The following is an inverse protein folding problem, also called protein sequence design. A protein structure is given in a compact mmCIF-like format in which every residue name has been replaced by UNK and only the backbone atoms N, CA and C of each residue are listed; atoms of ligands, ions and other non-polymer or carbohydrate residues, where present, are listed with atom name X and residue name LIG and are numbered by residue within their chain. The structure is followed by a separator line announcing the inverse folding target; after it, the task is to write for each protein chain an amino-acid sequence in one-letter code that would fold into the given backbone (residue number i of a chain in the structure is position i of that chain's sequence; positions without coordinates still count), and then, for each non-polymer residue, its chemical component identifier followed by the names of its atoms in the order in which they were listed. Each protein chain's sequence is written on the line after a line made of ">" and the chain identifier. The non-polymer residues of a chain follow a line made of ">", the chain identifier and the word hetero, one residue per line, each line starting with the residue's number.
data_IF_973613144866
#
_entry.id   IF_973613144866
#
_cell.length_a   1.000
_cell.length_b   1.000
_cell.length_c   1.000
_cell.angle_alpha   90.00
_cell.angle_beta   90.00
_cell.angle_gamma   90.00
#
_symmetry.space_group_name_H-M   'P 1'
#
loop_
_entity.id
_entity.type
_entity.pdbx_description
1 polymer ?
#
# COMPACT_ATOMS: atom_id res chain seq x y z
N UNK A 1 76.91 19.93 -61.86
CA UNK A 1 76.46 20.13 -62.24
C UNK A 1 74.96 19.56 -61.49
N UNK A 2 74.22 20.46 -60.96
CA UNK A 2 73.42 20.24 -59.86
C UNK A 2 72.00 19.79 -60.30
N UNK A 3 71.01 19.43 -59.86
CA UNK A 3 69.91 18.91 -60.40
C UNK A 3 69.28 19.31 -58.98
N UNK A 4 68.32 20.51 -59.18
CA UNK A 4 67.41 20.68 -57.97
C UNK A 4 66.01 20.25 -58.00
N UNK A 5 65.73 19.11 -57.26
CA UNK A 5 64.32 18.90 -57.12
C UNK A 5 63.08 19.42 -56.04
N UNK A 6 62.45 20.26 -56.67
CA UNK A 6 61.29 20.91 -56.28
C UNK A 6 60.19 20.32 -55.64
N UNK A 7 60.16 20.06 -54.03
CA UNK A 7 59.24 19.47 -53.19
C UNK A 7 57.65 20.20 -53.34
N UNK A 8 56.81 19.88 -53.68
CA UNK A 8 55.58 20.23 -54.19
C UNK A 8 54.75 19.37 -52.40
N UNK A 9 54.35 20.42 -51.30
CA UNK A 9 54.16 20.07 -50.49
C UNK A 9 52.27 20.48 -50.26
N UNK A 10 51.65 19.30 -50.55
CA UNK A 10 50.48 18.93 -50.53
C UNK A 10 49.72 19.22 -49.28
N UNK A 11 48.67 20.50 -49.28
CA UNK A 11 48.02 20.74 -48.10
C UNK A 11 46.65 20.06 -48.12
N UNK A 12 46.38 18.60 -47.30
CA UNK A 12 44.96 18.33 -46.96
C UNK A 12 44.11 18.78 -46.13
N UNK A 13 43.34 19.32 -46.04
CA UNK A 13 42.68 19.93 -44.97
C UNK A 13 41.50 19.29 -44.80
N UNK A 14 41.72 18.30 -43.57
CA UNK A 14 41.05 17.50 -42.70
C UNK A 14 39.52 18.57 -42.27
N UNK A 15 38.71 18.05 -42.55
CA UNK A 15 37.31 18.57 -42.09
C UNK A 15 36.79 17.80 -40.68
N UNK A 16 37.12 18.36 -39.58
CA UNK A 16 36.34 17.82 -38.68
C UNK A 16 34.99 17.73 -38.54
N UNK A 17 33.91 16.63 -38.91
CA UNK A 17 32.69 16.87 -38.90
C UNK A 17 32.87 16.50 -37.13
N UNK A 18 31.78 17.84 -36.36
CA UNK A 18 31.67 17.87 -35.18
C UNK A 18 30.04 17.09 -34.70
N UNK A 19 30.51 16.01 -35.15
CA UNK A 19 28.87 15.12 -34.49
C UNK A 19 28.41 15.34 -33.42
N UNK A 20 27.82 16.70 -33.03
CA UNK A 20 27.25 16.72 -31.31
C UNK A 20 26.63 15.80 -31.18
N UNK A 21 26.77 15.08 -29.97
CA UNK A 21 25.53 13.98 -29.37
C UNK A 21 24.76 15.33 -28.71
N UNK A 22 23.60 15.84 -29.58
CA UNK A 22 22.44 16.29 -28.88
C UNK A 22 21.87 15.86 -28.35
N UNK A 23 22.05 15.45 -26.99
CA UNK A 23 21.04 14.96 -25.73
C UNK A 23 19.92 15.30 -26.16
N UNK A 24 18.71 14.42 -25.97
CA UNK A 24 16.78 14.67 -26.30
C UNK A 24 17.18 15.95 -25.42
N UNK A 25 16.57 16.87 -25.30
CA UNK A 25 16.07 18.26 -24.62
C UNK A 25 15.61 17.58 -23.53
N UNK A 26 16.09 17.94 -22.48
CA UNK A 26 15.02 17.45 -20.94
C UNK A 26 14.41 18.84 -20.91
N UNK A 27 13.13 17.59 -21.03
CA UNK A 27 11.81 18.66 -20.84
C UNK A 27 11.60 19.56 -19.26
N UNK A 28 11.51 20.48 -19.58
CA UNK A 28 11.62 21.51 -18.35
C UNK A 28 10.93 20.95 -17.57
N UNK A 29 10.72 20.76 -16.05
CA UNK A 29 9.80 20.89 -14.75
C UNK A 29 8.86 20.89 -14.80
N UNK A 30 7.57 20.27 -15.02
CA UNK A 30 6.37 21.04 -15.09
C UNK A 30 6.46 21.92 -13.85
N UNK A 31 5.28 22.96 -13.94
CA UNK A 31 4.97 23.99 -12.75
C UNK A 31 4.00 23.16 -12.03
N UNK A 32 4.08 23.81 -11.07
CA UNK A 32 3.06 22.86 -9.46
C UNK A 32 1.86 23.02 -9.85
N UNK A 33 1.45 23.85 -10.69
CA UNK A 33 0.18 25.08 -10.51
C UNK A 33 -0.28 24.15 -12.03
N UNK A 34 0.68 23.54 -13.45
CA UNK A 34 0.11 22.67 -14.18
C UNK A 34 -0.31 21.53 -14.18
N UNK A 35 0.79 20.72 -12.77
CA UNK A 35 0.69 19.77 -12.60
C UNK A 35 -0.62 19.49 -11.35
N UNK A 36 -0.89 20.41 -10.49
CA UNK A 36 -2.23 20.84 -10.09
C UNK A 36 -3.65 20.66 -10.89
N UNK A 37 -3.34 21.50 -11.73
CA UNK A 37 -4.65 21.43 -12.79
C UNK A 37 -4.91 20.33 -13.96
N UNK A 38 -3.96 19.78 -13.54
CA UNK A 38 -3.77 18.51 -14.74
C UNK A 38 -4.31 17.47 -13.85
N UNK A 39 -3.99 16.98 -12.72
CA UNK A 39 -4.48 16.49 -11.45
C UNK A 39 -5.70 16.62 -11.63
N UNK A 40 -6.16 17.98 -11.02
CA UNK A 40 -7.75 18.25 -11.33
C UNK A 40 -8.55 17.80 -12.18
N UNK A 41 -8.17 17.88 -13.80
CA UNK A 41 -8.96 16.98 -14.95
C UNK A 41 -9.36 15.95 -14.77
N UNK A 42 -8.58 15.38 -14.26
CA UNK A 42 -8.25 13.59 -14.10
C UNK A 42 -9.63 13.05 -13.31
N UNK A 43 -9.89 13.98 -12.31
CA UNK A 43 -10.91 13.90 -11.12
C UNK A 43 -12.60 13.90 -11.93
N UNK A 44 -13.36 13.06 -11.54
CA UNK A 44 -14.97 13.11 -11.93
C UNK A 44 -15.58 14.24 -11.79
N UNK A 45 -16.25 14.76 -12.50
CA UNK A 45 -17.15 16.27 -12.65
C UNK A 45 -17.80 16.30 -11.15
N UNK A 46 -18.07 15.51 -10.60
CA UNK A 46 -19.30 14.94 -9.62
C UNK A 46 -18.60 15.41 -8.07
N UNK A 47 -16.97 15.07 -8.16
CA UNK A 47 -16.27 15.13 -6.93
C UNK A 47 -16.21 16.82 -6.52
N UNK A 48 -16.53 16.84 -5.50
CA UNK A 48 -16.09 18.42 -4.29
C UNK A 48 -14.80 18.58 -3.84
N UNK A 49 -14.28 20.11 -4.36
CA UNK A 49 -13.67 20.44 -4.23
C UNK A 49 -12.26 19.79 -4.89
N UNK A 50 -12.42 19.51 -5.93
CA UNK A 50 -11.46 18.98 -6.92
C UNK A 50 -10.22 19.33 -6.93
N UNK A 51 -9.82 21.08 -6.72
CA UNK A 51 -8.77 21.67 -6.41
C UNK A 51 -7.92 20.97 -5.07
N UNK A 52 -8.77 21.29 -4.39
CA UNK A 52 -7.90 20.78 -2.88
C UNK A 52 -7.39 19.18 -3.30
N UNK A 53 -8.39 17.88 -3.56
CA UNK A 53 -7.99 16.70 -3.57
C UNK A 53 -6.48 16.68 -4.40
N UNK A 54 -6.57 17.74 -5.75
CA UNK A 54 -5.35 17.84 -6.37
C UNK A 54 -3.97 18.66 -5.42
N UNK A 55 -4.25 19.73 -4.76
CA UNK A 55 -3.06 20.29 -3.91
C UNK A 55 -2.89 19.06 -3.29
N UNK A 56 -3.27 18.25 -2.48
CA UNK A 56 -3.31 17.20 -1.60
C UNK A 56 -2.18 16.51 -2.32
N UNK A 57 -2.52 15.49 -3.57
CA UNK A 57 -2.09 14.96 -3.87
C UNK A 57 -0.82 15.09 -4.10
N UNK A 58 -0.50 16.60 -4.87
CA UNK A 58 0.61 16.83 -5.56
C UNK A 58 1.63 17.35 -4.39
N UNK A 59 1.48 17.45 -3.28
CA UNK A 59 2.06 17.77 -1.32
C UNK A 59 1.99 16.53 -1.62
N UNK A 60 1.52 15.48 -1.39
CA UNK A 60 2.23 14.03 -1.50
C UNK A 60 3.38 13.45 -1.96
N UNK A 61 2.92 13.87 -3.25
CA UNK A 61 4.26 13.33 -4.42
C UNK A 61 5.06 13.98 -4.24
N UNK A 62 5.18 15.43 -3.86
CA UNK A 62 6.70 16.21 -3.88
C UNK A 62 7.03 16.23 -2.56
N UNK A 63 6.22 15.46 -1.45
CA UNK A 63 7.27 15.12 -0.01
C UNK A 63 7.91 13.56 -0.29
N UNK A 64 6.96 12.80 -0.93
CA UNK A 64 7.43 11.25 -1.36
C UNK A 64 8.94 11.39 -1.89
N UNK A 65 8.96 12.18 -3.32
CA UNK A 65 10.22 12.53 -4.13
C UNK A 65 9.38 11.13 -5.38
N UNK A 66 7.82 11.68 -5.52
CA UNK A 66 7.18 10.46 -6.35
C UNK A 66 6.99 11.48 -7.63
N UNK A 67 7.12 10.98 -8.98
CA UNK A 67 7.11 11.50 -10.13
C UNK A 67 5.33 11.79 -10.64
N UNK A 68 4.68 13.03 -10.55
CA UNK A 68 3.54 12.85 -10.40
C UNK A 68 3.17 12.88 -12.32
N UNK A 69 2.95 11.62 -12.43
CA UNK A 69 2.77 11.10 -14.02
C UNK A 69 1.20 11.16 -13.73
N UNK A 70 0.85 11.12 -14.91
CA UNK A 70 -0.64 10.59 -15.42
C UNK A 70 -0.71 9.13 -14.63
N UNK A 71 0.14 8.21 -15.12
CA UNK A 71 -0.13 6.74 -14.59
C UNK A 71 -0.15 6.79 -12.44
N UNK A 72 0.88 7.68 -12.02
CA UNK A 72 0.88 7.81 -10.66
C UNK A 72 -0.71 8.79 -10.10
N UNK A 73 -0.80 9.51 -10.88
CA UNK A 73 -2.31 10.35 -10.61
C UNK A 73 -3.40 9.21 -10.22
N UNK A 74 -3.49 8.75 -11.50
CA UNK A 74 -4.73 7.71 -11.74
C UNK A 74 -4.73 6.86 -10.87
N UNK A 75 -3.61 5.86 -10.72
CA UNK A 75 -3.71 4.58 -9.49
C UNK A 75 -3.83 5.11 -8.31
N UNK A 76 -3.80 6.09 -7.61
CA UNK A 76 -3.89 7.35 -6.33
C UNK A 76 -5.66 7.66 -6.53
N UNK A 77 -6.03 7.95 -7.54
CA UNK A 77 -7.44 8.76 -7.84
C UNK A 77 -8.46 7.22 -7.84
N UNK A 78 -7.96 6.37 -8.36
CA UNK A 78 -8.46 4.85 -9.23
C UNK A 78 -8.56 4.42 -7.24
N UNK A 79 -7.98 4.47 -6.20
CA UNK A 79 -7.41 4.17 -5.02
C UNK A 79 -8.55 4.57 -4.00
N UNK A 80 -8.76 6.17 -4.04
CA UNK A 80 -9.49 6.76 -3.69
C UNK A 80 -10.93 6.51 -4.13
N UNK A 81 -11.12 6.29 -5.29
CA UNK A 81 -12.75 5.92 -5.63
C UNK A 81 -13.08 4.73 -5.45
N UNK A 82 -12.02 3.88 -4.98
CA UNK A 82 -13.11 2.73 -4.72
C UNK A 82 -13.03 2.75 -2.93
N UNK A 83 -12.45 2.70 -2.44
CA UNK A 83 -11.89 2.98 -0.74
C UNK A 83 -13.31 3.90 -0.22
N UNK A 84 -13.16 4.89 -1.13
CA UNK A 84 -14.32 6.52 -0.28
C UNK A 84 -15.02 6.86 -1.32
N UNK A 85 -14.68 7.11 -2.14
CA UNK A 85 -15.91 7.65 -3.42
C UNK A 85 -15.36 9.14 -2.72
N UNK A 86 -14.20 9.23 -2.83
CA UNK A 86 -13.76 10.83 -2.99
C UNK A 86 -14.64 11.20 -2.15
N UNK A 87 -14.36 10.87 -0.58
CA UNK A 87 -14.91 11.27 0.68
C UNK A 87 -13.47 11.04 1.57
N UNK A 88 -13.56 12.18 2.60
CA UNK A 88 -11.89 12.13 3.29
C UNK A 88 -12.77 11.11 4.57
N UNK A 89 -13.94 11.21 5.32
CA UNK A 89 -14.33 10.43 6.24
C UNK A 89 -15.99 9.78 5.61
N UNK A 90 -15.64 8.63 5.24
CA UNK A 90 -16.90 8.26 4.49
C UNK A 90 -17.61 7.07 5.53
N UNK A 91 -18.89 7.41 5.08
CA UNK A 91 -19.88 7.33 6.18
C UNK A 91 -20.18 5.57 6.11
N UNK A 92 -20.84 4.96 7.34
CA UNK A 92 -20.42 3.42 7.52
C UNK A 92 -22.00 3.46 7.82
N UNK A 93 -22.89 2.52 7.15
CA UNK A 93 -24.41 2.55 7.64
C UNK A 93 -24.23 1.44 8.23
N UNK A 94 -24.87 1.50 9.25
CA UNK A 94 -25.26 0.70 10.86
C UNK A 94 -23.83 0.34 11.50
N UNK A 95 -23.01 1.60 11.49
CA UNK A 95 -21.37 1.14 12.21
C UNK A 95 -21.84 1.55 13.75
N UNK A 96 -22.57 1.67 14.26
CA UNK A 96 -22.88 1.43 15.45
C UNK A 96 -23.49 0.24 15.95
N UNK A 97 -24.39 -0.44 15.62
CA UNK A 97 -24.07 -1.57 15.49
C UNK A 97 -22.98 -2.95 15.55
N UNK A 98 -22.81 -2.53 14.08
CA UNK A 98 -21.21 -3.31 13.96
C UNK A 98 -20.27 -2.73 14.80
N UNK A 99 -20.26 -1.80 15.19
CA UNK A 99 -19.38 -1.95 16.68
C UNK A 99 -19.35 -2.54 17.96
N UNK A 100 -20.78 -2.43 18.58
CA UNK A 100 -21.57 -3.30 19.70
C UNK A 100 -21.21 -4.69 19.57
N UNK A 101 -21.48 -4.92 18.08
CA UNK A 101 -21.46 -6.61 17.95
C UNK A 101 -19.67 -6.28 17.96
N UNK A 102 -18.94 -5.90 17.25
CA UNK A 102 -17.03 -6.61 17.46
C UNK A 102 -17.01 -6.54 18.90
N UNK A 103 -17.20 -5.42 19.96
CA UNK A 103 -17.06 -5.35 21.41
C UNK A 103 -17.11 -6.55 22.20
N UNK A 104 -18.94 -7.26 22.17
CA UNK A 104 -19.11 -7.80 22.66
C UNK A 104 -18.60 -9.56 22.37
N UNK A 105 -18.06 -9.56 20.78
CA UNK A 105 -17.25 -10.95 20.64
C UNK A 105 -15.98 -10.74 20.92
N UNK A 106 -15.65 -9.59 21.04
CA UNK A 106 -13.88 -8.88 21.96
C UNK A 106 -14.12 -9.61 23.20
N UNK A 107 -15.12 -9.06 23.77
CA UNK A 107 -15.39 -9.38 25.24
C UNK A 107 -15.41 -10.73 25.67
N UNK A 108 -16.07 -11.20 24.98
CA UNK A 108 -16.49 -13.09 25.12
C UNK A 108 -15.01 -13.46 24.50
N UNK A 109 -14.24 -13.28 23.70
CA UNK A 109 -12.90 -13.76 23.73
C UNK A 109 -11.95 -13.73 24.77
N UNK A 110 -11.77 -12.59 25.29
CA UNK A 110 -11.25 -11.82 26.50
C UNK A 110 -11.76 -12.72 27.82
N UNK A 111 -13.10 -13.23 27.52
CA UNK A 111 -13.62 -13.95 28.96
C UNK A 111 -14.75 -12.78 30.11
N UNK A 112 -14.41 -11.58 29.12
CA UNK A 112 -15.33 -10.63 29.92
C UNK A 112 -17.04 -10.85 29.95
N UNK A 113 -17.81 -10.93 30.86
CA UNK A 113 -18.61 -11.44 31.12
C UNK A 113 -19.82 -9.82 30.51
N UNK A 114 -20.90 -10.40 29.67
CA UNK A 114 -21.41 -9.26 28.82
C UNK A 114 -22.30 -8.00 29.71
N UNK A 115 -22.35 -8.23 31.12
CA UNK A 115 -23.18 -7.88 31.96
C UNK A 115 -21.99 -6.51 32.33
N UNK A 116 -20.66 -6.81 32.50
CA UNK A 116 -19.84 -5.93 32.81
C UNK A 116 -19.79 -4.79 31.66
N UNK A 117 -19.60 -5.26 30.35
CA UNK A 117 -18.92 -4.43 29.26
C UNK A 117 -20.95 -3.61 29.28
N UNK A 118 -21.97 -3.92 29.50
CA UNK A 118 -23.46 -3.38 29.36
C UNK A 118 -22.79 -2.00 30.61
N UNK A 119 -22.50 -2.39 31.62
CA UNK A 119 -22.15 -1.74 33.08
C UNK A 119 -21.30 -0.48 32.67
N UNK A 120 -20.15 -0.93 31.65
CA UNK A 120 -19.25 0.06 31.38
C UNK A 120 -19.59 1.32 30.22
N UNK A 121 -20.31 0.52 29.53
CA UNK A 121 -21.15 1.33 28.47
C UNK A 121 -22.05 1.81 28.76
N UNK A 122 -22.93 1.94 29.46
CA UNK A 122 -24.12 2.54 30.25
C UNK A 122 -23.36 3.97 31.29
N UNK A 123 -22.03 3.58 31.32
CA UNK A 123 -21.31 5.15 32.28
C UNK A 123 -21.36 6.37 31.50
N UNK A 124 -21.57 7.72 32.03
CA UNK A 124 -21.19 8.28 30.88
C UNK A 124 -20.32 9.19 30.35
N UNK A 125 -20.16 9.05 29.54
CA UNK A 125 -19.16 10.51 29.05
C UNK A 125 -18.73 11.97 29.11
N UNK A 126 -18.11 12.42 28.89
CA UNK A 126 -17.77 13.94 29.10
C UNK A 126 -18.42 15.04 28.62
N UNK A 127 -19.59 14.53 27.79
CA UNK A 127 -20.56 15.00 26.91
C UNK A 127 -22.14 14.98 27.45
N UNK A 128 -22.43 14.26 28.49
CA UNK A 128 -23.26 13.50 29.16
C UNK A 128 -24.24 12.65 28.84
N UNK A 129 -23.92 12.01 27.60
CA UNK A 129 -23.99 10.80 26.79
C UNK A 129 -23.32 9.62 27.22
N UNK A 130 -24.15 8.74 27.39
CA UNK A 130 -23.37 7.30 27.82
C UNK A 130 -22.31 6.50 26.03
N UNK A 131 -21.74 6.13 26.92
CA UNK A 131 -20.57 5.68 26.27
C UNK A 131 -21.24 4.98 25.09
N UNK A 132 -22.69 4.18 25.41
CA UNK A 132 -23.48 3.38 24.52
C UNK A 132 -23.75 4.24 23.63
N UNK A 133 -24.65 5.20 23.87
CA UNK A 133 -25.08 6.40 22.69
C UNK A 133 -24.42 6.84 22.03
N UNK A 134 -22.96 7.32 22.51
CA UNK A 134 -22.03 7.72 21.28
C UNK A 134 -21.85 6.98 20.08
N UNK A 135 -21.48 5.33 20.70
CA UNK A 135 -21.20 4.38 19.66
C UNK A 135 -22.54 4.18 18.66
N UNK A 136 -23.55 4.15 19.50
CA UNK A 136 -24.98 4.01 18.56
C UNK A 136 -25.04 5.43 17.17
N UNK A 137 -24.61 6.07 18.18
CA UNK A 137 -24.58 7.63 17.14
C UNK A 137 -23.68 8.07 16.28
N UNK A 138 -22.30 7.12 15.96
CA UNK A 138 -21.55 7.23 15.58
C UNK A 138 -21.70 6.66 13.51
N UNK A 139 -21.47 7.27 12.56
CA UNK A 139 -21.73 6.78 11.37
C UNK A 139 -20.38 6.90 10.87
N UNK A 140 -19.27 7.15 11.24
CA UNK A 140 -18.20 7.37 10.71
C UNK A 140 -16.86 6.72 11.70
N UNK A 141 -16.01 5.91 11.10
CA UNK A 141 -15.09 5.66 11.62
C UNK A 141 -14.05 6.33 12.67
N UNK A 142 -13.55 7.35 11.90
CA UNK A 142 -13.39 8.69 12.53
C UNK A 142 -13.93 8.87 13.73
N UNK A 143 -15.63 8.83 13.90
CA UNK A 143 -16.48 9.45 14.83
C UNK A 143 -15.95 7.89 15.91
N UNK A 144 -16.10 6.77 15.51
CA UNK A 144 -16.28 5.76 16.29
C UNK A 144 -14.62 5.62 17.28
N UNK A 145 -13.86 6.15 16.27
CA UNK A 145 -12.64 6.10 16.67
C UNK A 145 -12.42 7.12 17.77
N UNK A 146 -12.85 8.68 17.85
CA UNK A 146 -12.80 9.65 18.51
C UNK A 146 -13.83 8.87 20.11
N UNK A 147 -14.73 8.39 20.09
CA UNK A 147 -15.40 7.85 21.09
C UNK A 147 -14.61 6.64 21.99
N UNK A 148 -13.78 5.96 21.28
CA UNK A 148 -12.85 5.00 21.86
C UNK A 148 -11.57 5.17 22.37
N UNK A 149 -11.13 7.10 21.59
CA UNK A 149 -9.95 7.65 22.72
C UNK A 149 -10.70 8.26 23.67
N UNK A 150 -11.42 8.64 24.02
CA UNK A 150 -12.14 9.31 24.75
C UNK A 150 -12.07 8.30 26.17
N UNK A 151 -12.86 7.20 25.90
CA UNK A 151 -13.26 6.32 27.06
C UNK A 151 -11.58 5.73 27.62
N UNK A 152 -10.58 5.28 26.60
CA UNK A 152 -9.39 5.11 27.27
C UNK A 152 -8.86 6.25 28.05
N UNK A 153 -8.94 7.85 27.36
CA UNK A 153 -8.56 9.19 28.21
C UNK A 153 -9.11 8.73 29.45
N UNK A 154 -10.29 8.23 29.90
CA UNK A 154 -11.22 8.41 31.40
C UNK A 154 -10.58 6.92 32.25
N UNK A 155 -9.76 6.23 31.75
CA UNK A 155 -9.86 4.72 32.07
C UNK A 155 -8.41 4.93 33.07
N UNK A 156 -7.83 4.74 34.12
CA UNK A 156 -6.84 4.98 34.86
C UNK A 156 -5.24 4.30 33.95
N UNK A 157 -4.20 4.89 33.79
CA UNK A 157 -3.58 4.00 32.61
C UNK A 157 -3.79 3.70 31.23
N UNK A 158 -5.49 4.32 31.05
CA UNK A 158 -6.19 3.65 29.71
C UNK A 158 -5.24 3.71 28.34
N UNK A 159 -4.57 5.11 28.16
CA UNK A 159 -3.75 5.02 27.03
C UNK A 159 -2.75 4.04 27.12
N UNK A 160 -2.23 3.88 28.01
CA UNK A 160 -1.21 2.48 28.08
C UNK A 160 -1.34 0.99 27.92
N UNK A 161 -2.91 1.25 28.62
CA UNK A 161 -3.39 -0.34 28.28
C UNK A 161 -3.81 -0.70 27.35
N UNK A 162 -4.75 0.03 27.08
CA UNK A 162 -6.26 -0.15 25.76
C UNK A 162 -5.38 0.47 24.75
N UNK A 163 -4.73 1.06 24.27
CA UNK A 163 -5.01 2.05 22.96
C UNK A 163 -4.44 1.18 21.97
N UNK A 164 -3.73 -0.09 21.95
CA UNK A 164 -3.92 -1.10 20.87
C UNK A 164 -5.06 -1.78 20.92
N UNK A 165 -6.62 -2.07 21.85
CA UNK A 165 -7.21 -2.20 21.62
C UNK A 165 -8.60 -1.63 20.68
N UNK A 166 -8.57 0.09 20.35
CA UNK A 166 -9.19 0.41 19.17
C UNK A 166 -9.75 0.13 17.58
N UNK A 167 -10.67 -0.28 18.20
CA UNK A 167 -11.36 -1.08 16.59
C UNK A 167 -11.03 -0.18 15.94
N UNK A 168 -11.02 0.80 15.62
CA UNK A 168 -10.45 1.56 13.95
C UNK A 168 -9.35 1.34 13.84
N UNK A 169 -8.66 0.37 12.78
CA UNK A 169 -7.41 0.41 12.08
C UNK A 169 -6.92 0.99 10.75
N UNK A 170 -7.71 1.29 10.59
CA UNK A 170 -7.64 1.74 9.34
C UNK A 170 -8.41 3.26 8.90
N UNK A 171 -7.81 4.01 8.03
CA UNK A 171 -9.11 5.06 8.02
C UNK A 171 -8.73 6.15 6.67
N UNK A 172 -8.99 7.06 6.53
CA UNK A 172 -8.84 8.66 5.72
C UNK A 172 -9.70 8.01 4.28
N UNK A 173 -9.65 8.59 2.89
CA UNK A 173 -9.75 8.71 1.65
C UNK A 173 -9.37 7.13 1.19
N UNK A 174 -7.69 6.76 1.58
CA UNK A 174 -7.39 6.13 0.86
C UNK A 174 -7.53 4.43 1.31
N UNK A 175 -8.42 4.75 3.17
CA UNK A 175 -8.35 3.45 4.09
C UNK A 175 -7.17 2.91 4.41
N UNK A 176 -5.95 3.87 4.84
CA UNK A 176 -4.96 3.40 5.30
C UNK A 176 -4.60 3.12 6.91
N UNK A 177 -3.98 1.75 7.16
CA UNK A 177 -3.69 1.63 8.03
C UNK A 177 -2.60 2.32 9.21
N UNK A 178 -3.29 2.88 10.40
CA UNK A 178 -2.40 3.61 11.37
C UNK A 178 -1.22 2.70 11.67
N UNK A 179 -1.02 1.97 11.79
CA UNK A 179 -0.07 0.60 12.30
C UNK A 179 1.15 1.17 11.45
N UNK A 180 0.62 1.49 9.44
CA UNK A 180 1.45 1.97 8.28
C UNK A 180 2.11 3.16 8.60
N UNK A 181 1.11 3.97 9.05
CA UNK A 181 1.35 5.77 9.03
C UNK A 181 2.33 5.67 10.47
N UNK A 182 2.05 5.21 11.33
CA UNK A 182 3.19 5.08 12.35
C UNK A 182 4.38 4.42 11.83
N UNK A 183 4.68 3.48 10.95
CA UNK A 183 6.18 3.13 10.57
C UNK A 183 6.40 4.14 9.36
N UNK A 184 5.82 5.04 8.56
CA UNK A 184 5.69 5.81 7.87
C UNK A 184 6.59 7.13 8.46
N UNK A 185 6.00 7.63 9.31
CA UNK A 185 6.40 8.31 10.21
C UNK A 185 7.84 8.44 10.86
N UNK A 186 7.82 7.15 11.06
CA UNK A 186 9.52 7.05 11.43
C UNK A 186 10.22 7.02 10.55
N UNK A 187 10.04 6.61 9.23
CA UNK A 187 11.11 6.17 7.97
C UNK A 187 11.24 7.15 7.35
N UNK A 188 10.25 8.35 7.55
CA UNK A 188 10.20 10.11 6.58
C UNK A 188 9.76 11.01 7.69
N UNK A 189 10.15 12.03 7.38
CA UNK A 189 9.03 13.44 7.81
C UNK A 189 7.90 13.55 7.23
N UNK A 190 6.96 13.64 7.93
CA UNK A 190 5.49 14.01 7.37
C UNK A 190 5.61 15.91 7.07
N UNK A 191 5.30 15.82 6.01
CA UNK A 191 5.36 17.52 5.10
C UNK A 191 4.41 18.48 6.05
N UNK A 192 3.95 17.73 6.74
CA UNK A 192 2.49 18.96 7.49
C UNK A 192 3.00 19.09 8.73
N UNK A 193 2.49 20.15 9.25
CA UNK A 193 2.17 20.76 10.82
C UNK A 193 1.35 19.80 11.55
N UNK A 194 1.38 18.58 12.38
CA UNK A 194 0.31 18.13 12.83
C UNK A 194 -0.65 18.69 13.94
N UNK A 195 -1.58 19.05 13.58
CA UNK A 195 -2.88 19.96 14.90
C UNK A 195 -3.34 18.63 16.30
N UNK A 196 -3.13 17.86 15.87
CA UNK A 196 -3.85 16.22 16.60
C UNK A 196 -2.90 15.18 16.34
N UNK A 197 -3.59 14.18 17.02
CA UNK A 197 -3.11 13.15 16.84
C UNK A 197 -2.52 12.27 15.52
N UNK A 198 -1.68 11.39 15.45
CA UNK A 198 -1.27 10.60 13.76
C UNK A 198 -2.55 10.10 13.49
N UNK A 199 -3.56 9.68 14.45
CA UNK A 199 -4.77 8.99 13.90
C UNK A 199 -5.61 10.11 13.37
N UNK A 200 -5.55 11.42 13.84
CA UNK A 200 -6.48 12.64 12.95
C UNK A 200 -6.14 12.84 11.91
N UNK A 201 -4.74 12.74 11.65
CA UNK A 201 -3.98 13.19 10.69
C UNK A 201 -4.51 11.77 9.28
N UNK A 202 -4.66 10.98 9.63
CA UNK A 202 -4.78 9.80 8.87
C UNK A 202 -6.01 9.57 8.82
N UNK A 203 -7.09 10.15 9.61
CA UNK A 203 -8.63 10.30 8.75
C UNK A 203 -8.52 11.76 8.26
N UNK A 204 -7.66 12.57 7.91
CA UNK A 204 -8.11 13.68 7.06
C UNK A 204 -7.75 13.67 5.86
N UNK A 205 -8.23 14.54 4.90
CA UNK A 205 -7.88 14.02 3.44
C UNK A 205 -6.48 14.10 3.07
N UNK A 206 -5.43 15.47 3.59
CA UNK A 206 -4.06 15.50 3.09
C UNK A 206 -3.54 14.15 3.77
N UNK A 207 -3.59 13.82 4.92
CA UNK A 207 -2.85 12.66 5.56
C UNK A 207 -3.10 11.03 5.07
N UNK A 208 -4.65 11.41 4.95
CA UNK A 208 -4.63 10.05 4.14
C UNK A 208 -4.30 9.62 3.23
N UNK A 209 -4.31 11.01 2.23
CA UNK A 209 -3.71 11.04 0.98
C UNK A 209 -2.20 10.28 0.70
N UNK A 210 -1.20 11.61 1.90
CA UNK A 210 -0.18 11.24 2.27
C UNK A 210 0.12 9.77 2.30
N UNK A 211 0.02 9.20 3.41
CA UNK A 211 0.02 7.99 4.27
C UNK A 211 -0.62 6.47 2.83
N UNK A 212 -1.28 6.88 2.46
CA UNK A 212 -1.88 6.06 1.32
C UNK A 212 -1.09 6.16 0.13
N UNK A 213 -0.62 7.24 0.23
CA UNK A 213 -0.18 7.47 -1.65
C UNK A 213 1.52 6.63 -1.21
N UNK A 214 2.15 7.10 -0.03
CA UNK A 214 3.13 5.92 0.30
C UNK A 214 2.99 4.72 0.38
N UNK A 215 1.68 4.28 0.69
CA UNK A 215 1.65 2.89 0.58
C UNK A 215 1.38 2.06 -0.27
N UNK A 216 0.99 2.73 -1.39
CA UNK A 216 0.97 2.39 -2.74
C UNK A 216 1.91 2.35 -3.70
N UNK A 217 2.78 3.52 -3.66
CA UNK A 217 3.99 3.70 -4.54
C UNK A 217 5.17 3.90 -4.07
N UNK A 218 5.33 4.51 -2.81
CA UNK A 218 6.55 4.48 -1.95
C UNK A 218 7.99 3.09 -1.78
N UNK A 219 7.46 2.16 -2.50
CA UNK A 219 8.27 1.18 -2.40
C UNK A 219 8.39 0.22 -3.81
N UNK A 220 9.58 -0.03 -4.01
CA UNK A 220 10.46 -0.26 -5.67
C UNK A 220 9.37 -2.17 -5.59
N UNK A 221 9.39 -2.00 -7.22
CA UNK A 221 9.05 -3.82 -7.25
C UNK A 221 9.58 -3.95 -8.60
N UNK A 222 9.70 -5.30 -8.77
CA UNK A 222 10.91 -5.75 -9.97
C UNK A 222 9.87 -5.88 -11.50
N UNK A 223 8.77 -5.95 -10.73
CA UNK A 223 7.54 -6.57 -11.59
C UNK A 223 6.55 -5.14 -11.42
N UNK A 224 6.73 -4.00 -11.72
CA UNK A 224 5.45 -2.58 -11.85
C UNK A 224 4.49 -2.62 -12.07
N UNK A 225 3.37 -4.00 -12.24
CA UNK A 225 2.31 -4.06 -13.13
C UNK A 225 1.38 -2.76 -12.09
N UNK A 226 0.78 -2.14 -12.49
CA UNK A 226 -0.59 -1.79 -11.83
C UNK A 226 -1.80 -2.80 -10.96
N UNK A 227 -1.80 -3.72 -11.65
CA UNK A 227 -2.92 -5.04 -10.96
C UNK A 227 -1.95 -5.50 -9.83
N UNK A 228 -0.29 -5.53 -9.91
CA UNK A 228 0.26 -5.90 -8.61
C UNK A 228 0.27 -5.07 -7.74
N UNK A 229 0.46 -3.74 -7.90
CA UNK A 229 0.52 -2.84 -6.62
C UNK A 229 -1.20 -2.26 -6.22
N UNK A 230 -2.06 -2.32 -6.95
CA UNK A 230 -3.08 -2.75 -6.51
C UNK A 230 -3.78 -3.43 -5.21
N UNK A 231 -3.56 -5.08 -5.67
CA UNK A 231 -2.99 -6.46 -4.99
C UNK A 231 -2.70 -6.15 -3.62
N UNK A 232 -1.51 -5.46 -3.72
CA UNK A 232 -0.35 -5.41 -2.65
C UNK A 232 -1.22 -4.23 -1.84
N UNK A 233 -2.13 -2.99 -2.71
CA UNK A 233 -2.47 -2.36 -1.48
C UNK A 233 -3.16 -2.96 -0.21
N UNK A 234 -4.24 -3.62 -1.04
CA UNK A 234 -5.02 -4.73 -0.33
C UNK A 234 -4.72 -5.62 0.58
N UNK A 235 -3.47 -6.55 0.30
CA UNK A 235 -3.02 -7.47 0.94
C UNK A 235 -1.97 -7.22 1.90
N UNK A 236 -1.24 -5.68 1.96
CA UNK A 236 -0.01 -5.56 2.18
C UNK A 236 1.05 -5.89 0.87
N UNK A 237 2.19 -4.57 1.24
CA UNK A 237 3.64 -4.76 0.32
C UNK A 237 4.05 -5.94 0.06
N UNK A 238 4.22 -5.92 -1.49
CA UNK A 238 5.38 -7.24 -1.86
C UNK A 238 4.10 -8.46 -1.81
N UNK A 239 2.87 -8.68 -1.08
CA UNK A 239 2.20 -9.26 -1.18
C UNK A 239 1.92 -10.50 -2.33
N UNK A 240 1.62 -9.81 -3.88
CA UNK A 240 1.88 -9.90 -4.99
C UNK A 240 2.96 -11.08 -5.53
N UNK A 241 4.39 -10.97 -4.92
CA UNK A 241 5.63 -11.48 -5.28
C UNK A 241 5.93 -12.81 -4.23
N UNK A 242 5.63 -12.27 -3.14
CA UNK A 242 5.42 -13.44 -2.09
C UNK A 242 4.33 -14.50 -2.52
N UNK A 243 2.97 -14.65 -2.93
CA UNK A 243 2.16 -15.23 -3.50
C UNK A 243 2.99 -16.03 -4.78
N UNK A 244 3.09 -15.76 -5.68
CA UNK A 244 4.43 -15.80 -6.55
C UNK A 244 5.30 -16.99 -5.89
N UNK A 245 6.26 -16.53 -4.86
CA UNK A 245 6.97 -17.14 -4.15
C UNK A 245 6.41 -18.87 -3.15
N UNK A 246 5.13 -18.59 -2.70
CA UNK A 246 4.56 -19.38 -2.29
C UNK A 246 4.05 -20.59 -3.54
N UNK A 247 3.51 -19.69 -4.42
CA UNK A 247 3.94 -21.02 -5.98
C UNK A 247 4.57 -21.92 -6.20
N UNK A 248 6.14 -20.96 -6.34
CA UNK A 248 7.10 -21.63 -6.72
C UNK A 248 7.76 -22.81 -5.46
N UNK A 249 7.59 -22.44 -4.07
CA UNK A 249 7.11 -23.48 -2.91
C UNK A 249 6.53 -24.42 -2.92
N UNK A 250 5.69 -24.24 -3.82
CA UNK A 250 4.09 -25.36 -3.73
C UNK A 250 4.89 -25.99 -4.77
N UNK A 251 5.19 -25.72 -6.00
CA UNK A 251 5.40 -26.83 -7.36
C UNK A 251 7.00 -27.40 -6.84
N UNK A 252 7.94 -26.63 -6.08
CA UNK A 252 9.15 -27.51 -6.25
C UNK A 252 9.11 -28.49 -5.02
N UNK A 253 8.52 -28.31 -3.71
CA UNK A 253 7.85 -29.13 -2.86
C UNK A 253 6.61 -30.37 -2.83
N UNK A 254 5.86 -30.37 -3.87
CA UNK A 254 5.08 -30.91 -4.38
C UNK A 254 3.87 -30.57 -2.87
N UNK A 255 3.68 -29.61 -2.25
CA UNK A 255 2.94 -29.13 -1.09
C UNK A 255 2.32 -28.03 -1.40
N UNK A 256 0.48 -28.54 -1.07
CA UNK A 256 -0.26 -27.50 -1.46
C UNK A 256 0.15 -25.96 -0.29
N UNK A 257 0.12 -25.23 -0.93
CA UNK A 257 -0.01 -23.71 -0.15
C UNK A 257 -0.71 -22.86 -0.71
N UNK A 258 -1.33 -22.08 0.32
CA UNK A 258 -2.64 -20.91 -0.17
C UNK A 258 -1.43 -19.52 -0.30
N UNK A 259 -1.56 -18.85 -1.76
CA UNK A 259 -1.24 -17.69 -2.10
C UNK A 259 -1.40 -16.65 -2.03
N UNK A 260 -1.42 -16.38 -0.04
CA UNK A 260 -1.85 -15.20 0.22
C UNK A 260 -0.89 -14.00 0.47
N UNK A 261 0.10 -14.51 0.06
CA UNK A 261 1.63 -13.36 0.32
C UNK A 261 2.22 -13.55 1.30
N UNK A 262 1.43 -14.17 2.80
CA UNK A 262 2.24 -14.41 3.83
C UNK A 262 3.24 -15.26 4.04
N UNK A 263 4.58 -15.12 4.00
CA UNK A 263 5.57 -16.02 4.31
C UNK A 263 6.02 -16.44 5.52
N UNK A 264 5.64 -15.26 6.46
CA UNK A 264 5.54 -16.07 8.11
C UNK A 264 4.65 -15.46 9.02
N UNK A 265 4.13 -16.26 9.70
CA UNK A 265 2.72 -15.71 10.73
C UNK A 265 3.29 -14.47 11.66
N UNK A 266 2.06 -13.50 11.61
CA UNK A 266 2.09 -12.60 12.25
C UNK A 266 2.97 -12.71 13.92
N UNK A 267 2.15 -14.05 14.51
CA UNK A 267 2.96 -14.10 15.83
C UNK A 267 4.38 -14.78 15.62
N UNK A 268 5.07 -14.84 14.25
CA UNK A 268 6.35 -15.34 14.60
C UNK A 268 6.42 -16.94 14.12
N UNK A 269 5.32 -17.53 14.46
CA UNK A 269 5.93 -19.18 14.71
C UNK A 269 6.03 -19.65 13.31
N UNK A 270 6.69 -20.94 13.27
CA UNK A 270 6.77 -21.60 11.57
C UNK A 270 5.49 -21.36 10.92
N UNK A 271 5.04 -21.14 10.08
CA UNK A 271 4.18 -21.33 9.43
C UNK A 271 4.20 -22.05 8.06
N UNK A 272 3.37 -22.70 7.49
CA UNK A 272 2.87 -23.46 6.27
C UNK A 272 4.56 -23.21 4.96
N UNK A 273 4.37 -22.10 4.96
CA UNK A 273 5.15 -21.64 4.12
C UNK A 273 7.04 -22.27 4.04
N UNK A 274 6.77 -21.72 5.50
CA UNK A 274 8.71 -21.89 5.98
C UNK A 274 8.59 -23.71 5.93
N UNK A 275 7.63 -24.21 6.62
CA UNK A 275 7.82 -25.67 6.60
C UNK A 275 7.76 -26.45 5.54
N UNK A 276 7.04 -25.87 4.01
CA UNK A 276 7.37 -26.68 3.18
C UNK A 276 8.61 -26.08 2.15
N UNK A 277 9.38 -24.95 2.48
CA UNK A 277 10.99 -24.58 1.96
C UNK A 277 11.60 -25.73 2.88
N UNK A 278 11.45 -26.05 3.98
CA UNK A 278 12.36 -26.93 5.69
C UNK A 278 12.75 -28.20 4.51
N UNK A 279 11.32 -28.82 3.88
CA UNK A 279 11.27 -29.77 3.04
C UNK A 279 12.57 -30.01 2.09
N UNK A 280 12.87 -28.79 1.55
CA UNK A 280 13.45 -28.60 0.13
C UNK A 280 14.83 -28.23 0.75
N UNK A 281 15.79 -28.30 2.24
CA UNK A 281 17.06 -27.91 2.69
C UNK A 281 17.81 -28.57 1.48
N UNK A 282 18.00 -30.18 1.50
CA UNK A 282 18.72 -31.82 0.73
C UNK A 282 18.93 -30.71 -0.24
N UNK A 283 18.08 -30.30 -1.28
CA UNK A 283 17.99 -29.71 -2.45
C UNK A 283 18.61 -28.61 -3.46
N UNK A 284 17.99 -27.62 -1.85
CA UNK A 284 18.33 -26.17 -1.63
C UNK A 284 20.09 -25.91 -1.59
N UNK A 285 20.51 -27.05 -0.95
CA UNK A 285 21.55 -26.32 0.46
C UNK A 285 21.89 -25.36 1.14
N UNK A 286 20.84 -24.86 1.64
CA UNK A 286 20.59 -23.64 2.68
C UNK A 286 19.88 -24.06 4.40
N UNK A 287 20.53 -23.93 5.32
CA UNK A 287 20.10 -24.22 6.63
C UNK A 287 18.92 -23.35 7.04
N UNK A 288 18.04 -24.08 7.85
CA UNK A 288 16.70 -23.64 8.67
C UNK A 288 17.30 -21.99 9.03
N UNK A 289 17.97 -21.69 9.68
CA UNK A 289 18.13 -20.31 10.31
C UNK A 289 18.43 -19.42 8.82
N UNK A 290 19.02 -19.66 7.68
CA UNK A 290 19.14 -18.82 7.08
C UNK A 290 17.88 -18.52 5.80
N UNK A 291 16.99 -19.56 5.90
CA UNK A 291 15.91 -19.76 5.58
C UNK A 291 14.74 -19.00 6.26
N UNK A 292 14.79 -19.05 7.43
CA UNK A 292 13.76 -18.13 8.21
C UNK A 292 14.11 -16.53 8.24
N UNK A 293 15.41 -16.34 8.18
CA UNK A 293 16.22 -14.70 7.84
C UNK A 293 15.66 -14.35 6.83
N UNK A 294 16.14 -15.09 5.42
CA UNK A 294 15.18 -14.79 4.24
C UNK A 294 13.88 -14.47 3.92
N UNK A 295 12.97 -15.15 4.75
CA UNK A 295 11.13 -15.21 4.80
C UNK A 295 10.59 -14.21 5.94
N UNK A 296 11.85 -13.52 6.50
CA UNK A 296 11.60 -12.24 7.07
C UNK A 296 11.87 -11.31 6.52
N UNK A 297 12.50 -11.24 5.32
CA UNK A 297 12.46 -10.12 4.12
C UNK A 297 11.11 -9.95 3.43
N UNK A 298 10.03 -10.30 3.74
CA UNK A 298 8.93 -10.55 3.00
C UNK A 298 8.59 -9.37 2.79
N UNK A 299 8.52 -8.35 3.64
CA UNK A 299 7.93 -6.75 3.48
C UNK A 299 9.26 -5.83 2.88
N UNK A 300 9.99 -6.96 2.42
CA UNK A 300 11.40 -5.87 1.51
C UNK A 300 11.49 -6.19 0.37
N UNK A 301 12.42 -5.49 -0.39
CA UNK A 301 12.98 -5.85 -1.96
C UNK A 301 14.27 -6.92 -1.77
N UNK A 302 14.69 -6.97 -0.37
CA UNK A 302 16.12 -7.70 -0.56
C UNK A 302 15.49 -9.37 -0.18
N UNK A 303 14.55 -9.38 0.02
CA UNK A 303 13.98 -11.10 -0.13
C UNK A 303 14.43 -11.87 -1.62
N UNK A 304 14.45 -10.84 -2.88
CA UNK A 304 14.39 -11.13 -4.26
C UNK A 304 16.02 -11.47 -4.17
N UNK A 305 16.56 -10.90 -3.90
CA UNK A 305 18.29 -10.82 -3.96
C UNK A 305 18.84 -11.98 -2.95
N UNK A 306 18.01 -12.82 -2.15
CA UNK A 306 18.58 -13.90 -1.10
C UNK A 306 18.81 -15.33 -1.87
N UNK A 307 19.49 -15.78 -1.57
CA UNK A 307 20.06 -17.44 -2.17
C UNK A 307 18.48 -18.01 -2.04
N UNK A 308 17.70 -17.58 -0.93
CA UNK A 308 16.94 -18.31 -0.93
C UNK A 308 15.43 -18.91 -2.51
N UNK A 309 15.53 -17.21 -2.80
CA UNK A 309 14.47 -16.98 -3.62
C UNK A 309 15.10 -17.17 -4.77
N UNK A 310 15.89 -17.25 -5.15
CA UNK A 310 16.60 -17.56 -6.47
C UNK A 310 16.38 -19.23 -6.71
N UNK A 311 17.15 -19.59 -5.61
CA UNK A 311 16.71 -21.82 -5.88
C UNK A 311 15.83 -21.86 -5.84
N UNK A 312 14.84 -21.54 -4.65
CA UNK A 312 13.49 -22.09 -5.42
C UNK A 312 12.76 -21.71 -6.59
N UNK A 313 12.97 -20.93 -6.93
CA UNK A 313 12.48 -20.26 -8.37
C UNK A 313 13.37 -21.20 -9.20
N UNK A 314 14.50 -21.33 -9.12
CA UNK A 314 15.17 -22.93 -10.44
C UNK A 314 14.80 -24.06 -10.06
N UNK A 315 14.56 -24.39 -8.95
CA UNK A 315 14.06 -25.72 -8.57
C UNK A 315 12.74 -26.08 -9.32
N UNK A 316 11.79 -25.18 -8.94
CA UNK A 316 10.37 -25.24 -8.98
C UNK A 316 10.43 -25.39 -10.74
N UNK A 317 10.65 -24.15 -11.32
CA UNK A 317 10.85 -24.34 -12.85
C UNK A 317 11.42 -25.50 -13.38
N UNK A 318 12.65 -26.08 -13.26
CA UNK A 318 13.13 -27.55 -12.97
C UNK A 318 12.56 -28.80 -13.28
N UNK A 319 11.56 -28.77 -11.84
CA UNK A 319 10.08 -29.61 -11.59
C UNK A 319 9.13 -29.35 -12.08
N UNK A 320 8.76 -28.42 -12.71
CA UNK A 320 7.63 -27.88 -12.99
C UNK A 320 7.38 -27.70 -14.73
N UNK A 321 9.20 -28.16 -15.35
CA UNK A 321 9.52 -27.76 -16.65
C UNK A 321 8.87 -26.40 -18.14
N UNK A 322 8.33 -25.40 -17.09
CA UNK A 322 8.53 -24.28 -17.51
C UNK A 322 8.53 -23.25 -16.67
N UNK A 323 8.98 -21.51 -17.07
CA UNK A 323 8.53 -20.74 -16.30
C UNK A 323 7.35 -20.04 -15.25
N UNK A 324 7.99 -19.58 -14.03
CA UNK A 324 6.80 -19.15 -13.30
C UNK A 324 6.87 -17.76 -12.91
N UNK A 325 5.83 -17.28 -12.92
CA UNK A 325 5.34 -15.46 -12.82
C UNK A 325 5.96 -15.51 -11.53
N UNK A 326 6.92 -13.82 -11.26
CA UNK A 326 7.68 -13.13 -10.22
C UNK A 326 6.45 -12.50 -9.45
N UNK A 327 5.33 -12.11 -9.99
CA UNK A 327 4.29 -11.98 -9.15
C UNK A 327 2.45 -12.52 -9.79
N UNK A 328 2.09 -12.73 -8.79
CA UNK A 328 0.70 -13.17 -8.81
C UNK A 328 -0.14 -12.48 -8.20
N UNK A 329 -1.41 -12.31 -8.34
CA UNK A 329 -2.44 -11.21 -7.61
C UNK A 329 -2.73 -12.83 -6.15
N UNK A 330 -2.60 -12.51 -5.46
CA UNK A 330 -2.60 -12.63 -3.97
C UNK A 330 -4.60 -13.60 -3.98
N UNK A 331 -4.24 -14.91 -3.13
CA UNK A 331 -5.82 -15.70 -2.99
C UNK A 331 -5.85 -15.38 -2.00
N UNK A 332 -6.83 -14.23 -1.33
CA UNK A 332 -7.45 -14.30 0.12
C UNK A 332 -8.95 -13.50 -0.32
N UNK A 333 -9.33 -14.23 0.67
CA UNK A 333 -10.56 -13.43 1.11
C UNK A 333 -10.63 -12.69 2.07
N UNK A 334 -11.65 -11.73 1.60
CA UNK A 334 -11.77 -10.53 2.29
C UNK A 334 -12.72 -10.56 3.34
N UNK A 335 -12.59 -10.84 4.76
CA UNK A 335 -13.56 -10.46 5.94
C UNK A 335 -13.36 -9.75 6.95
N UNK A 336 -14.57 -8.65 6.50
CA UNK A 336 -15.20 -7.47 7.58
C UNK A 336 -16.67 -7.98 7.85
N UNK A 337 -17.05 -6.99 8.90
CA UNK A 337 -18.32 -7.66 8.99
C UNK A 337 -18.87 -6.66 8.10
N UNK A 338 -18.58 -5.15 7.38
CA UNK A 338 -18.79 -4.71 6.44
C UNK A 338 -19.17 -5.42 5.02
N UNK A 339 -18.47 -6.49 4.70
CA UNK A 339 -18.59 -7.35 3.92
C UNK A 339 -19.50 -8.69 3.81
N UNK A 340 -21.31 -8.15 3.16
CA UNK A 340 -21.76 -8.99 2.75
C UNK A 340 -22.24 -10.07 1.80
N UNK A 341 -21.10 -10.47 0.98
CA UNK A 341 -20.67 -11.00 0.07
C UNK A 341 -18.95 -11.88 -0.04
N UNK A 342 -18.77 -13.09 -0.52
CA UNK A 342 -17.45 -13.18 -0.76
C UNK A 342 -16.94 -11.95 -1.93
N UNK A 343 -16.03 -11.54 -1.20
CA UNK A 343 -15.01 -10.52 -1.55
C UNK A 343 -13.77 -11.76 -2.01
N UNK A 344 -12.74 -11.37 -2.87
CA UNK A 344 -11.55 -11.41 -2.47
C UNK A 344 -10.31 -10.12 -2.90
N UNK A 345 -9.08 -10.31 -2.54
CA UNK A 345 -8.05 -9.00 -3.28
C UNK A 345 -7.95 -9.14 -4.71
N UNK A 346 -8.11 -10.28 -5.38
CA UNK A 346 -8.10 -10.58 -6.77
C UNK A 346 -9.76 -9.24 -7.42
N UNK A 347 -10.81 -9.75 -7.08
CA UNK A 347 -11.93 -8.82 -6.85
C UNK A 347 -11.57 -7.17 -6.90
N UNK A 348 -10.82 -7.12 -5.47
CA UNK A 348 -10.36 -5.19 -5.47
C UNK A 348 -9.66 -5.23 -6.28
N UNK A 349 -8.24 -5.88 -6.75
CA UNK A 349 -7.26 -5.39 -7.75
C UNK A 349 -7.98 -5.08 -8.71
N UNK A 350 -8.96 -6.12 -9.47
CA UNK A 350 -9.22 -5.70 -10.62
C UNK A 350 -10.22 -4.72 -10.52
N UNK A 351 -11.34 -4.21 -9.56
CA UNK A 351 -11.97 -2.92 -9.33
C UNK A 351 -11.04 -1.58 -10.13
N UNK A 352 -10.12 -1.71 -9.06
CA UNK A 352 -9.33 -0.38 -8.92
C UNK A 352 -8.94 -0.69 -10.57
N UNK A 353 -8.24 -1.38 -11.02
CA UNK A 353 -7.73 -1.24 -12.06
C UNK A 353 -8.61 -1.00 -13.56
N UNK A 354 -9.73 -1.06 -13.02
CA UNK A 354 -10.87 -0.61 -13.87
C UNK A 354 -11.20 0.79 -13.90
N UNK A 355 -11.06 1.14 -12.94
CA UNK A 355 -11.04 2.75 -12.40
C UNK A 355 -9.55 3.53 -13.15
N UNK A 356 -8.71 3.06 -12.84
CA UNK A 356 -7.29 3.34 -13.55
C UNK A 356 -7.91 3.50 -14.94
N UNK A 357 -8.26 2.60 -15.84
CA UNK A 357 -8.00 2.18 -16.74
C UNK A 357 -8.86 3.53 -17.49
N UNK A 358 -10.06 3.71 -16.70
CA UNK A 358 -11.37 5.01 -16.60
C UNK A 358 -10.31 5.97 -16.80
N UNK A 359 -9.68 6.42 -15.93
CA UNK A 359 -8.55 7.63 -15.60
C UNK A 359 -8.00 8.13 -16.79
N UNK A 360 -7.04 6.88 -17.04
CA UNK A 360 -6.15 7.16 -18.00
C UNK A 360 -6.90 7.43 -19.18
N UNK A 361 -7.96 6.96 -19.74
CA UNK A 361 -9.05 7.51 -21.11
C UNK A 361 -9.26 8.73 -20.87
N UNK A 362 -9.07 9.01 -19.53
CA UNK A 362 -9.71 10.84 -19.21
C UNK A 362 -8.47 11.84 -19.62
N UNK A 363 -7.03 11.20 -19.02
CA UNK A 363 -6.03 12.09 -19.71
C UNK A 363 -5.69 12.17 -21.17
N UNK A 364 -5.88 10.56 -21.68
CA UNK A 364 -5.91 10.74 -22.89
C UNK A 364 -6.70 11.65 -24.24
N UNK A 365 -7.78 11.56 -23.69
CA UNK A 365 -8.66 12.68 -24.42
C UNK A 365 -8.63 14.11 -23.91
N UNK A 366 -7.75 14.57 -23.01
CA UNK A 366 -7.25 16.06 -22.74
C UNK A 366 -6.48 16.28 -23.43
N UNK A 367 -5.38 15.79 -23.57
CA UNK A 367 -4.32 15.62 -24.94
C UNK A 367 -4.79 15.93 -26.16
N UNK A 368 -6.09 16.23 -26.60
CA UNK A 368 -6.31 15.69 -28.00
C UNK A 368 -7.15 17.33 -27.84
#
# INVERSE_FOLDING_TARGET
>A
MHVAVRALASWTLAAAVLAGCGSPPTRAPERPEDVRARIASLLPANVVDRPGWALDITAAFTALGIAPTNEHACAVLAVVEQESTYRADPAVPGLGRIARDEIDRRADRAGVPKLLVDAALGLRSPDSRTWAERIDAARTEKELSDVFEDFIAQVPLGQRLLAGFNPVRTGGPMQVGIAFAEKQMQARPYPYRMTGSLRDEVFSRRGGLYFGIAHLLDYPLSIDQPIFRFADFNAGRYASRNAAFQQAVSVASARPLDFDGDLVPADGSVGRTETAVRTLVPRLAIDDAAIRRALELEDRPDLEKTRLYTRVFELAEQTGRRPLPRAIVPQIELHSPKITRPLTTEWFARRVDERYARCLARAAAANR
#
